data_IF_475552501565
#
_entry.id   IF_475552501565
#
_cell.length_a   1.000
_cell.length_b   1.000
_cell.length_c   1.000
_cell.angle_alpha   90.00
_cell.angle_beta   90.00
_cell.angle_gamma   90.00
#
_symmetry.space_group_name_H-M   'P 1'
#
loop_
_entity.id
_entity.type
_entity.pdbx_description
1 polymer ?
#
# COMPACT_ATOMS: atom_id res chain seq x y z
N UNK A 1 39.54 -30.80 14.96
CA UNK A 1 40.20 -29.24 15.32
C UNK A 1 38.87 -28.49 14.24
N UNK A 2 39.96 -29.07 12.83
CA UNK A 2 39.91 -28.44 11.41
C UNK A 2 38.26 -28.12 11.10
N UNK A 3 37.42 -29.07 11.16
CA UNK A 3 36.15 -28.74 11.10
C UNK A 3 35.18 -27.90 12.00
N UNK A 4 35.66 -28.07 13.35
CA UNK A 4 35.10 -26.66 14.53
C UNK A 4 35.09 -25.62 13.75
N UNK A 5 36.89 -25.31 13.39
CA UNK A 5 37.37 -24.36 13.44
C UNK A 5 36.35 -23.49 12.02
N UNK A 6 35.75 -24.70 10.96
CA UNK A 6 35.57 -23.84 9.43
C UNK A 6 34.07 -24.06 9.75
N UNK A 7 33.76 -24.75 10.93
CA UNK A 7 31.96 -24.22 11.88
C UNK A 7 31.86 -23.00 12.58
N UNK A 8 32.56 -22.34 13.04
CA UNK A 8 32.69 -21.51 13.33
C UNK A 8 33.11 -20.12 12.79
N UNK A 9 33.96 -20.17 11.21
CA UNK A 9 33.53 -19.12 10.85
C UNK A 9 32.39 -18.93 9.64
N UNK A 10 31.91 -20.21 9.71
CA UNK A 10 30.36 -20.58 8.11
C UNK A 10 29.69 -19.62 9.27
N UNK A 11 29.85 -20.05 10.64
CA UNK A 11 28.33 -19.10 11.67
C UNK A 11 28.42 -17.90 12.27
N UNK A 12 29.56 -17.03 11.53
CA UNK A 12 30.19 -15.90 11.69
C UNK A 12 29.85 -15.04 10.54
N UNK A 13 30.31 -15.68 9.47
CA UNK A 13 29.77 -15.30 8.07
C UNK A 13 28.32 -14.77 7.94
N UNK A 14 27.61 -16.02 8.44
CA UNK A 14 25.89 -16.06 7.99
C UNK A 14 25.36 -14.96 9.29
N UNK A 15 25.77 -14.84 10.49
CA UNK A 15 25.42 -13.61 11.20
C UNK A 15 26.07 -12.78 10.91
N UNK A 16 27.24 -12.02 10.50
CA UNK A 16 27.77 -10.91 9.77
C UNK A 16 26.62 -10.50 8.91
N UNK A 17 26.02 -11.22 7.87
CA UNK A 17 25.91 -11.17 5.90
C UNK A 17 24.00 -10.98 6.71
N UNK A 18 23.70 -11.61 7.88
CA UNK A 18 22.37 -11.36 8.40
C UNK A 18 22.10 -9.75 8.66
N UNK A 19 23.30 -9.69 9.89
CA UNK A 19 23.09 -8.03 10.53
C UNK A 19 23.49 -6.97 9.59
N UNK A 20 24.26 -7.26 8.38
CA UNK A 20 24.39 -6.29 7.07
C UNK A 20 23.43 -6.07 6.87
N UNK A 21 22.37 -7.20 6.21
CA UNK A 21 21.30 -7.36 5.72
C UNK A 21 19.65 -6.83 6.38
N UNK A 22 19.74 -6.66 8.11
CA UNK A 22 18.69 -5.80 8.63
C UNK A 22 19.25 -4.87 9.18
N UNK A 23 20.70 -4.03 8.80
CA UNK A 23 20.86 -2.78 9.09
C UNK A 23 20.54 -1.75 7.69
N UNK A 24 20.41 -2.92 6.22
CA UNK A 24 20.07 -1.93 5.07
C UNK A 24 18.79 -2.27 5.26
N UNK A 25 17.85 -3.11 5.67
CA UNK A 25 16.55 -2.72 5.82
C UNK A 25 16.11 -1.93 6.09
N UNK A 26 16.81 -1.27 7.81
CA UNK A 26 16.56 -0.98 8.76
C UNK A 26 16.52 0.56 8.36
N UNK A 27 17.03 0.94 7.32
CA UNK A 27 17.44 2.40 6.81
C UNK A 27 16.12 2.74 5.99
N UNK A 28 15.82 4.43 6.45
CA UNK A 28 14.96 5.29 6.08
C UNK A 28 15.37 5.52 4.68
N UNK A 29 14.34 4.97 3.47
CA UNK A 29 14.23 5.41 2.04
C UNK A 29 13.27 6.21 1.56
N UNK A 30 13.74 7.19 1.12
CA UNK A 30 13.17 8.39 0.20
C UNK A 30 13.36 7.33 -1.43
N UNK A 31 11.58 7.44 -2.02
CA UNK A 31 11.80 6.50 -3.69
C UNK A 31 11.61 8.42 -4.54
N UNK A 32 12.56 8.39 -5.54
CA UNK A 32 12.47 9.66 -6.48
C UNK A 32 11.44 9.32 -7.68
N UNK A 33 11.09 8.13 -7.77
CA UNK A 33 10.50 7.45 -9.09
C UNK A 33 9.42 6.55 -8.37
N UNK A 34 8.48 6.17 -9.34
CA UNK A 34 7.01 5.85 -9.36
C UNK A 34 8.07 4.06 -8.98
N UNK A 35 8.98 4.15 -10.41
CA UNK A 35 9.33 2.67 -10.81
C UNK A 35 10.53 2.07 -9.49
N UNK A 36 11.03 2.75 -8.94
CA UNK A 36 11.92 2.65 -7.77
C UNK A 36 10.76 2.18 -6.55
N UNK A 37 9.78 2.77 -6.69
CA UNK A 37 8.75 2.23 -5.32
C UNK A 37 8.18 0.90 -5.70
N UNK A 38 7.61 1.05 -7.09
CA UNK A 38 6.58 0.07 -7.60
C UNK A 38 7.79 -1.52 -7.03
N UNK A 39 9.03 -1.15 -7.81
CA UNK A 39 10.01 -2.42 -7.39
C UNK A 39 10.22 -2.76 -6.58
N UNK A 40 10.19 -1.61 -5.25
CA UNK A 40 10.45 -1.84 -4.06
C UNK A 40 8.78 -3.03 -3.28
N UNK A 41 7.97 -2.14 -3.84
CA UNK A 41 6.72 -2.46 -2.88
C UNK A 41 6.44 -4.54 -3.02
N UNK A 42 6.72 -4.71 -4.96
CA UNK A 42 6.64 -6.04 -5.14
C UNK A 42 7.41 -6.82 -4.78
N UNK A 43 8.75 -6.51 -4.22
CA UNK A 43 9.71 -7.19 -3.95
C UNK A 43 9.50 -7.22 -1.94
N UNK A 44 8.77 -6.40 -1.50
CA UNK A 44 8.69 -6.51 0.00
C UNK A 44 7.39 -6.31 0.61
N UNK A 45 6.44 -6.90 -0.24
CA UNK A 45 5.32 -7.30 -0.05
C UNK A 45 4.58 -7.98 -0.96
N UNK A 46 3.27 -8.93 -0.30
CA UNK A 46 3.27 -10.14 -1.85
C UNK A 46 2.33 -9.74 -2.84
N UNK A 47 1.99 -8.56 -2.74
CA UNK A 47 1.38 -7.45 -3.70
C UNK A 47 -0.37 -8.56 -4.56
N UNK A 48 -0.90 -8.88 -3.45
CA UNK A 48 -1.94 -9.99 -3.57
C UNK A 48 -3.03 -9.01 -3.22
N UNK A 49 -4.43 -8.57 -3.69
CA UNK A 49 -5.56 -8.24 -3.53
C UNK A 49 -5.72 -9.41 -2.68
N UNK A 50 -6.21 -8.83 -1.73
CA UNK A 50 -6.93 -9.80 0.10
C UNK A 50 -7.80 -8.88 0.45
N UNK A 51 -8.96 -9.36 0.94
CA UNK A 51 -9.60 -9.15 1.63
C UNK A 51 -8.99 -8.68 3.15
N UNK A 52 -9.46 -7.00 3.04
CA UNK A 52 -9.56 -6.51 4.83
C UNK A 52 -7.34 -6.43 5.04
N UNK A 53 -6.76 -6.54 3.82
CA UNK A 53 -5.49 -6.32 3.78
C UNK A 53 -5.54 -5.67 3.11
N UNK A 54 -4.78 -3.93 3.79
CA UNK A 54 -4.15 -2.85 2.84
C UNK A 54 -3.26 -3.20 1.55
N UNK A 55 -3.44 -2.75 0.34
CA UNK A 55 -2.36 -2.80 -0.89
C UNK A 55 -2.35 -1.60 -1.30
N UNK A 56 -1.18 -1.60 -1.75
CA UNK A 56 -0.63 0.29 -2.21
C UNK A 56 -1.49 0.30 -3.73
N UNK A 57 -0.89 1.40 -4.16
CA UNK A 57 -1.64 2.39 -5.35
C UNK A 57 -0.93 3.57 -6.18
N UNK A 58 -1.59 4.25 -6.87
CA UNK A 58 -1.09 5.77 -7.23
C UNK A 58 -2.47 5.74 -7.95
N UNK A 59 -3.15 6.84 -7.47
CA UNK A 59 -4.16 7.77 -8.27
C UNK A 59 -3.60 7.77 -9.82
N UNK A 60 -5.07 7.54 -10.91
CA UNK A 60 -4.74 7.77 -12.08
C UNK A 60 -4.98 8.62 -12.65
N UNK A 61 -6.17 9.40 -11.98
CA UNK A 61 -6.10 10.91 -12.91
C UNK A 61 -6.86 11.56 -11.52
N UNK A 62 -6.99 12.90 -12.00
CA UNK A 62 -7.70 13.92 -10.80
C UNK A 62 -8.92 13.75 -10.59
N UNK A 63 -8.91 13.29 -8.83
CA UNK A 63 -10.56 12.75 -8.32
C UNK A 63 -11.05 13.75 -8.29
N UNK A 64 -12.53 13.34 -9.04
CA UNK A 64 -13.92 14.18 -9.07
C UNK A 64 -14.73 13.55 -7.87
N UNK A 65 -14.72 14.75 -7.39
CA UNK A 65 -16.18 14.97 -6.09
C UNK A 65 -17.44 14.05 -7.02
N UNK A 66 -17.51 12.60 -6.94
CA UNK A 66 -18.86 11.95 -7.30
C UNK A 66 -19.90 11.70 -5.97
N UNK A 67 -20.74 12.87 -6.19
CA UNK A 67 -21.94 12.54 -5.24
C UNK A 67 -23.16 11.41 -5.74
N UNK A 68 -22.51 10.19 -4.90
CA UNK A 68 -23.16 8.95 -5.57
C UNK A 68 -24.23 8.85 -5.21
N UNK A 69 -24.94 9.09 -6.36
CA UNK A 69 -26.43 8.75 -6.59
C UNK A 69 -26.96 7.40 -7.02
N UNK A 70 -25.98 6.61 -6.91
CA UNK A 70 -26.14 5.04 -7.55
C UNK A 70 -25.74 3.98 -5.90
N UNK A 71 -26.41 3.71 -5.21
CA UNK A 71 -27.27 2.64 -4.72
C UNK A 71 -28.25 2.53 -4.20
N UNK A 72 -29.29 2.35 -4.11
CA UNK A 72 -30.72 2.25 -3.26
C UNK A 72 -30.57 1.98 -2.02
N UNK A 73 -29.68 0.83 -1.36
CA UNK A 73 -29.36 0.20 -0.16
C UNK A 73 -28.25 0.94 0.65
N UNK A 74 -27.59 1.91 -0.10
CA UNK A 74 -26.58 2.86 0.61
C UNK A 74 -27.28 4.31 0.72
N UNK A 75 -28.35 4.18 -0.45
CA UNK A 75 -29.31 5.75 -0.05
C UNK A 75 -29.32 6.14 1.39
N UNK A 76 -29.76 5.22 1.90
CA UNK A 76 -30.17 5.34 3.23
C UNK A 76 -29.38 5.63 4.37
N UNK A 77 -27.97 6.12 4.10
CA UNK A 77 -26.92 6.44 4.71
C UNK A 77 -26.56 7.87 4.51
N UNK A 78 -27.16 8.52 3.22
CA UNK A 78 -26.05 9.42 2.37
C UNK A 78 -25.08 10.05 2.86
N UNK A 79 -24.09 9.05 2.19
CA UNK A 79 -22.69 9.32 2.49
C UNK A 79 -22.10 9.53 1.25
N UNK A 80 -21.72 10.91 0.96
CA UNK A 80 -20.83 11.70 -0.09
C UNK A 80 -19.78 11.20 -0.23
N UNK A 81 -18.75 10.53 -1.37
CA UNK A 81 -17.85 10.22 -0.76
C UNK A 81 -16.95 10.75 -2.49
N UNK A 82 -15.26 10.91 -2.21
CA UNK A 82 -15.19 11.30 -3.53
C UNK A 82 -14.35 9.66 -4.17
N UNK A 83 -14.80 9.87 -5.73
CA UNK A 83 -14.45 8.52 -6.44
C UNK A 83 -12.79 8.83 -6.53
N UNK A 84 -11.96 7.55 -6.43
CA UNK A 84 -10.67 7.68 -6.95
C UNK A 84 -10.64 6.76 -7.25
N UNK A 85 -9.52 7.00 -8.71
CA UNK A 85 -9.47 5.72 -9.57
C UNK A 85 -7.99 5.52 -9.11
N UNK A 86 -7.38 4.27 -9.09
CA UNK A 86 -6.50 3.79 -8.35
C UNK A 86 -5.90 2.71 -9.18
N UNK A 87 -4.60 2.66 -9.70
CA UNK A 87 -3.83 1.33 -10.19
C UNK A 87 -2.76 1.17 -8.99
N UNK A 88 -3.69 -0.23 -8.51
CA UNK A 88 -3.39 -0.85 -7.12
C UNK A 88 -1.49 -1.67 -7.71
N UNK A 89 -0.71 -1.85 -7.10
CA UNK A 89 0.59 -2.34 -7.46
C UNK A 89 0.23 -3.80 -7.25
N UNK A 90 0.10 -4.12 -7.93
CA UNK A 90 0.21 -6.07 -8.32
C UNK A 90 1.19 -6.38 -7.53
N UNK A 91 1.55 -7.73 -7.71
CA UNK A 91 3.00 -8.73 -8.38
C UNK A 91 2.99 -8.69 -9.78
N UNK A 92 1.82 -8.73 -10.60
CA UNK A 92 2.36 -8.82 -12.13
C UNK A 92 1.82 -7.66 -13.04
N UNK A 93 1.53 -6.46 -12.87
CA UNK A 93 1.47 -5.41 -13.11
C UNK A 93 0.51 -4.41 -12.20
N UNK A 94 -0.31 -3.57 -12.30
CA UNK A 94 -1.04 -2.86 -12.16
C UNK A 94 -2.76 -2.92 -12.54
N UNK A 95 -3.76 -3.25 -11.44
CA UNK A 95 -4.75 -3.23 -11.44
C UNK A 95 -5.25 -2.24 -11.23
N UNK A 96 -6.39 -1.53 -11.88
CA UNK A 96 -7.42 -0.33 -11.60
C UNK A 96 -8.42 -0.04 -11.38
N UNK A 97 -8.74 -0.14 -10.14
CA UNK A 97 -10.07 0.19 -9.45
C UNK A 97 -10.76 1.20 -8.96
N UNK A 98 -11.86 1.47 -9.42
CA UNK A 98 -12.52 2.62 -8.32
C UNK A 98 -12.48 2.26 -6.95
N UNK A 99 -11.38 3.46 -6.04
CA UNK A 99 -11.46 3.17 -4.41
C UNK A 99 -11.82 4.17 -3.83
N UNK A 100 -13.06 4.67 -3.65
CA UNK A 100 -13.65 5.83 -2.80
C UNK A 100 -13.03 6.38 -1.63
N UNK A 101 -13.21 7.58 -1.36
CA UNK A 101 -12.86 7.94 -0.21
C UNK A 101 -13.87 8.73 0.45
N UNK A 102 -14.09 8.42 1.78
CA UNK A 102 -15.08 8.80 2.72
C UNK A 102 -15.32 10.50 3.06
N UNK A 103 -13.95 11.06 3.23
CA UNK A 103 -13.59 12.15 3.42
C UNK A 103 -13.88 13.06 2.06
N UNK A 104 -15.10 13.85 2.18
CA UNK A 104 -14.95 14.67 1.23
C UNK A 104 -14.39 15.61 1.41
N UNK A 105 -13.38 16.25 1.76
CA UNK A 105 -12.45 17.15 2.06
C UNK A 105 -11.22 17.00 1.40
N UNK A 106 -11.22 15.14 1.24
CA UNK A 106 -9.83 14.86 0.46
C UNK A 106 -9.38 15.55 -0.86
N UNK A 107 -8.23 15.74 -0.76
CA UNK A 107 -7.64 16.33 -2.83
C UNK A 107 -6.80 15.35 -2.92
N UNK A 108 -6.68 14.73 -4.17
CA UNK A 108 -5.98 14.05 -4.86
C UNK A 108 -5.65 14.18 -6.23
N UNK A 109 -4.17 14.06 -6.02
CA UNK A 109 -3.74 14.34 -7.93
C UNK A 109 -3.36 12.74 -8.56
N UNK A 110 -3.26 12.81 -9.88
CA UNK A 110 -2.57 11.96 -10.08
C UNK A 110 -0.91 11.87 -9.85
N UNK A 111 -1.24 10.61 -9.49
CA UNK A 111 0.14 10.22 -9.15
C UNK A 111 0.39 9.98 -7.60
N UNK A 112 -0.60 10.54 -6.91
CA UNK A 112 -0.29 10.18 -5.30
C UNK A 112 -0.52 9.11 -5.09
N UNK A 113 0.74 9.04 -4.19
CA UNK A 113 0.85 7.92 -3.99
C UNK A 113 -0.08 7.03 -2.36
N UNK A 114 -0.89 5.73 -2.32
CA UNK A 114 -1.96 5.88 -1.41
C UNK A 114 -2.46 4.23 -0.63
N UNK A 115 -2.89 3.78 -0.20
CA UNK A 115 -3.53 2.82 0.34
C UNK A 115 -5.01 2.22 0.39
N UNK A 116 -4.84 1.24 -0.44
CA UNK A 116 -6.49 1.09 -0.45
C UNK A 116 -6.52 -0.42 0.12
N UNK A 117 -7.80 -0.50 0.75
CA UNK A 117 -8.34 -1.41 1.54
C UNK A 117 -9.50 -2.54 0.66
N UNK A 118 -8.90 -3.29 0.25
CA UNK A 118 -9.99 -4.14 -0.06
C UNK A 118 -10.98 -5.32 0.80
N UNK A 119 -11.76 -5.17 0.64
CA UNK A 119 -13.08 -6.22 1.10
C UNK A 119 -13.56 -6.58 -0.01
N UNK A 120 -13.94 -8.07 0.15
CA UNK A 120 -14.68 -8.73 -0.86
C UNK A 120 -16.02 -9.20 0.07
N UNK A 121 -16.78 -9.21 -0.84
CA UNK A 121 -18.19 -9.45 -0.60
C UNK A 121 -18.62 -10.89 -0.68
N UNK A 122 -18.25 -11.60 0.33
CA UNK A 122 -18.10 -13.17 -0.29
C UNK A 122 -19.81 -13.74 -0.56
N UNK A 123 -20.63 -13.05 -0.08
CA UNK A 123 -22.39 -13.43 -0.50
C UNK A 123 -22.76 -13.10 -1.58
N UNK A 124 -22.09 -12.11 -2.22
CA UNK A 124 -21.93 -11.75 -3.56
C UNK A 124 -21.01 -11.75 -4.56
N UNK A 125 -19.95 -12.30 -4.01
CA UNK A 125 -18.81 -12.33 -4.98
C UNK A 125 -18.10 -11.37 -5.77
N UNK A 126 -18.31 -9.98 -5.50
CA UNK A 126 -17.70 -9.06 -5.91
C UNK A 126 -16.92 -8.05 -4.82
N UNK A 127 -15.89 -7.10 -5.02
CA UNK A 127 -14.82 -6.61 -4.90
C UNK A 127 -15.12 -5.42 -4.32
N UNK A 128 -15.37 -4.87 -3.19
CA UNK A 128 -15.25 -3.20 -2.86
C UNK A 128 -13.76 -2.90 -2.73
N UNK A 129 -13.65 -1.47 -2.80
CA UNK A 129 -11.86 -0.38 -2.41
C UNK A 129 -12.26 0.28 -1.84
N UNK A 130 -11.75 0.84 -0.98
CA UNK A 130 -11.61 1.71 -0.02
C UNK A 130 -10.69 2.65 -0.38
N UNK A 131 -10.21 3.96 -0.66
CA UNK A 131 -8.74 4.78 -0.28
C UNK A 131 -8.65 5.08 1.29
N UNK A 132 -7.76 4.31 2.15
CA UNK A 132 -7.81 4.76 3.87
C UNK A 132 -6.66 5.75 4.18
N UNK A 133 -5.80 5.91 3.46
CA UNK A 133 -4.56 7.00 3.42
C UNK A 133 -3.91 7.28 2.40
N UNK A 134 -3.32 8.24 2.24
CA UNK A 134 -2.26 9.27 1.59
C UNK A 134 -0.91 9.05 2.24
N UNK A 135 0.24 8.39 1.47
CA UNK A 135 1.46 8.38 2.23
C UNK A 135 2.47 9.37 0.90
N UNK A 136 3.67 9.57 1.92
CA UNK A 136 4.42 9.70 1.25
C UNK A 136 5.45 8.98 0.44
N UNK A 137 6.19 9.03 -0.08
CA UNK A 137 6.81 7.79 -0.63
C UNK A 137 8.21 7.93 -0.10
N UNK A 138 8.42 7.92 1.57
CA UNK A 138 8.96 7.47 2.59
C UNK A 138 8.92 6.27 2.79
N UNK A 139 9.87 4.94 3.34
CA UNK A 139 9.76 4.16 3.82
C UNK A 139 10.85 4.24 4.99
N UNK A 140 9.97 4.22 6.34
CA UNK A 140 11.19 4.42 7.65
C UNK A 140 11.18 2.48 7.87
N UNK A 141 12.64 2.16 7.25
CA UNK A 141 12.88 0.75 8.09
C UNK A 141 13.16 0.41 9.34
N UNK A 142 12.87 1.46 9.72
CA UNK A 142 13.20 0.76 11.38
C UNK A 142 11.90 1.00 12.03
N UNK A 143 10.79 1.40 11.65
CA UNK A 143 9.33 1.00 11.82
C UNK A 143 8.55 0.56 11.20
N UNK A 144 9.40 0.02 10.02
CA UNK A 144 8.98 -0.91 9.21
C UNK A 144 7.08 -0.21 8.65
N UNK A 145 7.25 0.90 8.22
CA UNK A 145 6.23 1.76 8.08
C UNK A 145 6.39 2.90 6.76
N UNK A 146 5.46 3.12 6.36
CA UNK A 146 5.24 4.31 5.52
C UNK A 146 5.31 5.52 6.39
N UNK A 147 5.55 6.61 5.71
CA UNK A 147 5.28 7.84 5.94
C UNK A 147 3.41 8.36 5.85
N UNK A 148 2.85 8.35 6.72
CA UNK A 148 1.41 8.56 6.47
C UNK A 148 0.82 10.40 6.11
N UNK A 149 0.84 10.66 5.20
CA UNK A 149 0.55 11.91 5.00
C UNK A 149 -0.82 12.88 5.30
N UNK A 150 -1.98 12.05 4.38
CA UNK A 150 -2.99 12.00 5.13
C UNK A 150 -3.49 10.60 5.39
N UNK A 151 -4.23 10.73 6.87
CA UNK A 151 -5.73 9.42 7.41
C UNK A 151 -6.94 9.95 6.85
N UNK A 152 -7.13 8.91 6.11
CA UNK A 152 -9.30 9.08 6.12
C UNK A 152 -9.97 7.73 6.87
N UNK A 153 -9.30 7.37 7.52
CA UNK A 153 -10.06 6.11 8.93
C UNK A 153 -10.36 6.91 9.98
N UNK A 154 -10.37 8.16 10.43
CA UNK A 154 -10.61 9.17 11.23
C UNK A 154 -11.39 10.11 10.61
N UNK A 155 -12.60 9.92 10.19
CA UNK A 155 -13.16 11.15 10.06
C UNK A 155 -14.25 11.31 10.96
#
# INVERSE_FOLDING_TARGET
MLYILALIIAIAISSLGFMLYQNKMNQVRVFDSREELTAFLRKKYTSEVKSNQPIHGFVLDEASLQITLQDPAMASLGRSAIDVQVNLVTKDGYQEVSAPCGNVQAQFKKGDFVVVLPIHNERHGFWHYVTIAKLQPIYDGKKKSWIISENYLQA
#
